data_IF_522715800348
#
_entry.id   IF_522715800348
#
_cell.length_a   1.000
_cell.length_b   1.000
_cell.length_c   1.000
_cell.angle_alpha   90.00
_cell.angle_beta   90.00
_cell.angle_gamma   90.00
#
_symmetry.space_group_name_H-M   'P 1'
#
loop_
_entity.id
_entity.type
_entity.pdbx_description
1 polymer ?
#
# COMPACT_ATOMS: atom_id res chain seq x y z
N UNK A 1 -37.78 21.78 -24.65
CA UNK A 1 -36.44 21.03 -24.73
C UNK A 1 -36.38 21.00 -23.37
N UNK A 2 -35.71 20.15 -22.46
CA UNK A 2 -35.78 19.17 -21.18
C UNK A 2 -34.35 20.16 -20.83
N UNK A 3 -34.48 20.35 -19.84
CA UNK A 3 -33.06 20.58 -18.67
C UNK A 3 -32.43 19.20 -18.96
N UNK A 4 -30.81 19.56 -18.67
CA UNK A 4 -29.94 18.54 -18.76
C UNK A 4 -29.84 17.73 -16.86
N UNK A 5 -29.83 16.69 -16.50
CA UNK A 5 -29.85 15.85 -15.37
C UNK A 5 -28.76 16.79 -15.00
N UNK A 6 -28.25 16.12 -13.61
CA UNK A 6 -26.93 16.11 -12.63
C UNK A 6 -26.45 15.54 -12.48
N UNK A 7 -24.67 15.73 -12.97
CA UNK A 7 -23.89 14.40 -13.04
C UNK A 7 -24.17 13.45 -11.45
N UNK A 8 -23.98 12.44 -11.95
CA UNK A 8 -24.09 11.60 -10.96
C UNK A 8 -22.88 10.79 -10.34
N UNK A 9 -21.82 11.63 -10.29
CA UNK A 9 -20.18 11.51 -9.89
C UNK A 9 -20.00 11.41 -8.39
N UNK A 10 -21.29 11.67 -7.72
CA UNK A 10 -21.20 12.41 -5.87
C UNK A 10 -21.56 10.79 -5.29
N UNK A 11 -22.03 9.99 -6.36
CA UNK A 11 -22.99 8.61 -5.35
C UNK A 11 -21.54 7.60 -4.87
N UNK A 12 -20.88 7.38 -6.32
CA UNK A 12 -19.56 6.48 -6.64
C UNK A 12 -18.59 6.48 -5.65
N UNK A 13 -18.23 8.13 -5.26
CA UNK A 13 -17.38 8.52 -4.34
C UNK A 13 -18.08 8.35 -2.84
N UNK A 14 -18.82 8.47 -1.92
CA UNK A 14 -19.42 7.90 -0.89
C UNK A 14 -19.79 6.34 -0.63
N UNK A 15 -19.82 5.59 -1.93
CA UNK A 15 -19.70 4.10 -1.30
C UNK A 15 -18.29 2.99 -1.33
N UNK A 16 -17.32 3.78 -2.04
CA UNK A 16 -16.05 3.24 -1.68
C UNK A 16 -15.57 2.83 -0.33
N UNK A 17 -16.16 3.29 1.03
CA UNK A 17 -16.01 2.76 1.53
C UNK A 17 -16.87 1.67 2.39
N UNK A 18 -18.06 1.63 1.83
CA UNK A 18 -18.96 0.72 1.81
C UNK A 18 -18.36 -1.00 0.89
N UNK A 19 -18.10 -0.35 0.04
CA UNK A 19 -17.48 -1.34 -1.12
C UNK A 19 -15.70 -1.68 -0.28
N UNK A 20 -15.30 -1.23 1.05
CA UNK A 20 -14.06 -2.13 1.47
C UNK A 20 -14.75 -2.80 2.74
N UNK A 21 -15.63 -2.42 3.50
CA UNK A 21 -16.11 -3.32 4.64
C UNK A 21 -17.09 -4.29 3.62
N UNK A 22 -17.37 -4.31 2.62
CA UNK A 22 -18.34 -5.08 2.30
C UNK A 22 -17.40 -6.54 1.80
N UNK A 23 -15.93 -6.16 1.08
CA UNK A 23 -14.73 -7.05 0.58
C UNK A 23 -14.02 -7.35 2.08
N UNK A 24 -13.74 -6.45 2.34
CA UNK A 24 -13.48 -7.08 3.94
C UNK A 24 -14.25 -8.61 4.74
N UNK A 25 -15.52 -7.86 4.61
CA UNK A 25 -16.78 -9.20 5.47
C UNK A 25 -16.55 -9.99 4.54
N UNK A 26 -16.26 -10.02 2.88
CA UNK A 26 -15.99 -11.13 2.09
C UNK A 26 -14.94 -12.05 2.26
N UNK A 27 -14.31 -11.47 2.60
CA UNK A 27 -12.71 -12.51 3.18
C UNK A 27 -13.08 -12.50 4.26
N UNK A 28 -13.77 -11.46 5.24
CA UNK A 28 -13.46 -13.13 6.52
C UNK A 28 -14.96 -14.32 6.30
N UNK A 29 -15.37 -14.25 5.79
CA UNK A 29 -16.97 -15.10 5.35
C UNK A 29 -15.96 -16.04 4.86
N UNK A 30 -15.25 -15.98 3.52
CA UNK A 30 -14.67 -17.14 2.98
C UNK A 30 -13.26 -17.60 3.86
N UNK A 31 -13.11 -16.83 4.69
CA UNK A 31 -11.75 -17.56 6.16
C UNK A 31 -12.44 -18.32 6.91
N UNK A 32 -13.79 -17.75 7.33
CA UNK A 32 -14.79 -18.89 8.11
C UNK A 32 -15.13 -20.50 7.04
N UNK A 33 -15.41 -20.07 5.96
CA UNK A 33 -15.36 -21.32 5.17
C UNK A 33 -14.56 -22.71 5.14
N UNK A 34 -13.30 -21.89 5.90
CA UNK A 34 -11.82 -22.83 6.04
C UNK A 34 -12.43 -24.02 6.96
N UNK A 35 -13.16 -23.79 8.32
CA UNK A 35 -13.41 -24.86 8.95
C UNK A 35 -14.25 -26.16 8.65
N UNK A 36 -13.49 -26.72 8.05
CA UNK A 36 -14.00 -28.19 7.01
C UNK A 36 -14.27 -28.86 8.59
N UNK A 37 -15.85 -28.97 9.03
CA UNK A 37 -16.44 -29.87 9.84
C UNK A 37 -16.33 -31.05 9.24
N UNK A 38 -15.67 -31.73 9.18
CA UNK A 38 -15.11 -33.12 8.69
C UNK A 38 -16.21 -34.30 9.04
N UNK A 39 -17.17 -34.37 8.55
CA UNK A 39 -18.34 -35.29 9.11
C UNK A 39 -17.62 -36.43 8.42
N UNK A 40 -17.43 -37.47 9.59
CA UNK A 40 -17.52 -38.41 9.93
C UNK A 40 -18.59 -39.42 9.40
N UNK A 41 -18.17 -40.08 8.00
CA UNK A 41 -19.59 -40.90 7.36
C UNK A 41 -19.73 -41.95 8.98
N UNK A 42 -20.42 -41.58 9.67
CA UNK A 42 -20.89 -42.34 10.40
C UNK A 42 -21.73 -43.93 9.38
N UNK A 43 -20.37 -45.08 9.88
CA UNK A 43 -20.56 -46.57 9.75
C UNK A 43 -21.87 -46.54 10.90
N UNK A 44 -23.23 -47.14 10.12
CA UNK A 44 -24.45 -47.31 10.26
C UNK A 44 -23.82 -48.93 11.23
N UNK A 45 -24.39 -48.97 12.09
CA UNK A 45 -24.47 -50.46 12.89
C UNK A 45 -25.31 -51.20 12.31
N UNK A 46 -24.75 -52.38 11.53
CA UNK A 46 -25.92 -53.25 11.00
C UNK A 46 -26.88 -54.04 11.95
N UNK A 47 -28.15 -53.25 12.71
CA UNK A 47 -28.55 -54.26 13.36
C UNK A 47 -28.28 -55.35 12.97
N UNK A 48 -28.34 -56.38 13.84
CA UNK A 48 -28.93 -57.74 13.43
C UNK A 48 -30.37 -58.36 13.12
N UNK A 49 -30.61 -58.78 12.43
CA UNK A 49 -31.88 -59.21 12.18
C UNK A 49 -31.88 -60.70 11.13
N UNK A 50 -31.95 -61.97 11.37
CA UNK A 50 -32.07 -63.02 10.80
C UNK A 50 -32.81 -63.23 9.49
N UNK A 51 -31.71 -63.45 8.66
CA UNK A 51 -32.39 -64.73 7.54
C UNK A 51 -33.03 -64.56 5.80
N UNK A 52 -32.82 -64.65 4.93
CA UNK A 52 -32.67 -65.93 4.65
C UNK A 52 -31.64 -66.30 3.81
N UNK A 53 -30.66 -67.56 3.92
CA UNK A 53 -29.55 -67.94 3.61
C UNK A 53 -29.96 -67.63 1.85
N UNK A 54 -29.13 -67.41 1.64
CA UNK A 54 -28.69 -68.12 -0.18
C UNK A 54 -27.82 -68.99 0.24
N UNK A 55 -27.50 -69.94 -0.79
CA UNK A 55 -26.83 -71.21 -0.90
C UNK A 55 -25.28 -70.80 -1.66
N UNK A 56 -24.12 -71.16 -0.79
CA UNK A 56 -22.87 -70.56 -1.23
C UNK A 56 -22.47 -72.19 -2.22
N UNK A 57 -21.94 -71.98 -3.58
CA UNK A 57 -21.42 -72.71 -4.30
C UNK A 57 -19.43 -72.75 -3.89
N UNK A 58 -19.07 -73.86 -4.08
CA UNK A 58 -17.62 -74.33 -3.30
C UNK A 58 -16.89 -73.63 -3.75
N UNK A 59 -15.45 -73.65 -2.49
CA UNK A 59 -14.50 -72.85 -2.49
C UNK A 59 -12.94 -73.25 -3.62
N UNK A 60 -12.88 -72.52 -4.24
CA UNK A 60 -11.92 -72.35 -5.46
C UNK A 60 -11.61 -71.22 -6.23
N UNK A 61 -10.84 -70.26 -5.43
CA UNK A 61 -9.33 -69.42 -6.17
C UNK A 61 -9.10 -68.65 -5.52
N UNK A 62 -7.53 -69.19 -4.83
CA UNK A 62 -6.82 -67.95 -4.61
C UNK A 62 -6.12 -66.94 -4.68
N UNK A 63 -6.41 -66.00 -4.01
CA UNK A 63 -6.28 -64.68 -4.85
C UNK A 63 -4.45 -64.44 -5.20
N UNK A 64 -3.75 -64.07 -6.20
CA UNK A 64 -2.71 -63.81 -6.56
C UNK A 64 -2.15 -62.73 -5.65
N UNK A 65 -0.82 -63.07 -5.61
CA UNK A 65 -0.03 -62.78 -4.34
C UNK A 65 0.07 -60.57 -4.86
N UNK A 66 -1.27 -60.28 -3.80
CA UNK A 66 -0.72 -58.55 -4.12
C UNK A 66 0.43 -58.31 -3.91
N UNK A 67 1.16 -57.86 -5.23
CA UNK A 67 2.88 -56.99 -4.76
C UNK A 67 2.46 -56.42 -3.94
N UNK A 68 3.67 -55.40 -2.51
CA UNK A 68 3.49 -54.20 -2.21
C UNK A 68 3.51 -53.56 -2.65
N UNK A 69 2.54 -52.94 -2.85
CA UNK A 69 2.62 -51.66 -3.57
C UNK A 69 3.60 -50.71 -2.74
N UNK A 70 4.61 -50.04 -3.80
CA UNK A 70 4.97 -49.20 -2.80
C UNK A 70 4.48 -47.72 -3.09
N UNK A 71 4.64 -47.42 -1.59
CA UNK A 71 4.13 -46.52 -0.84
C UNK A 71 4.77 -45.26 -2.07
N UNK A 72 3.65 -44.61 -2.75
CA UNK A 72 4.18 -43.03 -3.33
C UNK A 72 4.60 -42.38 -2.58
N UNK A 73 6.27 -42.06 -3.07
CA UNK A 73 7.32 -41.58 -2.06
C UNK A 73 6.50 -40.27 -1.16
N UNK A 74 6.88 -40.23 -0.11
CA UNK A 74 7.10 -39.82 1.01
C UNK A 74 7.08 -38.20 0.66
N UNK A 75 5.99 -37.61 0.03
CA UNK A 75 5.94 -36.27 0.05
C UNK A 75 6.15 -35.58 1.22
N UNK A 76 6.72 -34.60 1.47
CA UNK A 76 7.13 -34.25 2.76
C UNK A 76 6.06 -32.98 3.49
N UNK A 77 5.25 -33.66 3.88
CA UNK A 77 3.88 -32.61 4.50
C UNK A 77 4.28 -32.43 5.69
N UNK A 78 4.43 -31.01 5.29
CA UNK A 78 4.18 -30.06 6.28
C UNK A 78 3.24 -30.05 7.09
N UNK A 79 3.67 -30.33 8.52
CA UNK A 79 2.42 -30.15 9.98
C UNK A 79 1.25 -29.13 8.75
N UNK A 80 0.02 -29.64 9.12
CA UNK A 80 -1.22 -28.56 8.62
C UNK A 80 -0.67 -27.20 9.16
N UNK A 81 -0.61 -27.05 10.78
CA UNK A 81 -0.31 -25.42 11.42
C UNK A 81 1.11 -25.03 10.50
N UNK A 82 1.33 -25.16 10.14
CA UNK A 82 2.85 -25.12 9.30
C UNK A 82 2.32 -24.13 7.86
N UNK A 83 1.76 -25.06 7.24
CA UNK A 83 1.05 -24.75 6.04
C UNK A 83 -0.05 -23.55 6.24
N UNK A 84 -0.75 -23.50 6.95
CA UNK A 84 -1.85 -22.43 7.90
C UNK A 84 -0.73 -20.99 8.09
N UNK A 85 0.04 -21.22 8.61
CA UNK A 85 0.90 -19.93 8.97
C UNK A 85 1.46 -19.57 7.64
N UNK A 86 2.41 -20.93 7.11
CA UNK A 86 2.77 -19.84 5.89
C UNK A 86 2.14 -19.26 4.91
N UNK A 87 0.47 -19.60 4.47
CA UNK A 87 0.00 -19.25 4.10
C UNK A 87 -1.06 -17.92 4.35
N UNK A 88 -1.13 -18.10 5.93
CA UNK A 88 -1.66 -16.33 6.45
C UNK A 88 -0.26 -15.37 6.38
N UNK A 89 1.07 -16.01 6.52
CA UNK A 89 1.88 -14.54 6.05
C UNK A 89 1.67 -14.35 4.70
N UNK A 90 1.83 -14.92 3.77
CA UNK A 90 1.55 -14.93 2.56
C UNK A 90 0.57 -13.72 1.73
N UNK A 91 -0.43 -13.99 2.64
CA UNK A 91 -1.57 -13.49 2.39
C UNK A 91 -1.89 -12.37 3.14
N UNK A 92 -1.90 -12.43 4.52
CA UNK A 92 -1.57 -10.94 5.27
C UNK A 92 -0.82 -10.06 5.18
N UNK A 93 0.53 -10.53 4.93
CA UNK A 93 1.44 -9.89 5.00
C UNK A 93 1.08 -7.94 3.50
N UNK A 94 0.85 -8.81 2.27
CA UNK A 94 0.54 -8.02 1.42
C UNK A 94 -0.82 -7.02 1.34
N UNK A 95 -1.95 -8.29 2.46
CA UNK A 95 -3.01 -7.55 2.75
C UNK A 95 -2.91 -6.53 3.79
N UNK A 96 -1.75 -6.38 4.80
CA UNK A 96 -1.59 -5.27 5.64
C UNK A 96 -0.83 -4.39 4.84
N UNK A 97 0.10 -4.82 4.21
CA UNK A 97 0.67 -3.46 3.48
C UNK A 97 -0.40 -2.75 2.29
N UNK A 98 -1.36 -3.25 1.95
CA UNK A 98 -2.25 -2.92 1.08
C UNK A 98 -3.22 -1.89 1.64
N UNK A 99 -3.46 -2.24 3.34
CA UNK A 99 -4.39 -1.61 3.82
C UNK A 99 -4.17 -0.36 4.53
N UNK A 100 -2.47 -0.39 4.79
CA UNK A 100 -1.73 0.38 5.27
C UNK A 100 -1.26 1.60 4.41
N UNK A 101 -1.18 1.37 2.97
CA UNK A 101 -0.90 1.84 1.45
C UNK A 101 -2.57 2.66 1.60
N UNK A 102 -3.61 1.78 1.65
CA UNK A 102 -5.27 2.71 1.59
C UNK A 102 -5.37 3.96 2.61
N UNK A 103 -5.02 3.00 3.65
CA UNK A 103 -4.95 3.99 5.44
C UNK A 103 -4.26 5.50 4.27
N UNK A 104 -2.63 5.30 4.45
CA UNK A 104 -2.12 6.58 4.05
C UNK A 104 -2.57 7.14 2.94
N UNK A 105 -3.74 6.64 2.18
CA UNK A 105 -3.91 7.27 0.64
C UNK A 105 -5.10 8.13 1.23
N UNK A 106 -6.05 7.85 2.22
CA UNK A 106 -7.38 8.23 2.72
C UNK A 106 -6.91 9.21 3.73
N UNK A 107 -6.07 9.43 4.46
CA UNK A 107 -6.02 9.85 5.51
C UNK A 107 -4.80 11.31 4.85
N UNK A 108 -4.22 11.16 3.47
CA UNK A 108 -3.85 12.54 2.92
C UNK A 108 -5.20 12.94 2.68
N UNK A 109 -6.21 12.44 1.89
CA UNK A 109 -7.13 12.52 1.18
C UNK A 109 -8.29 13.32 2.18
N UNK A 110 -8.38 12.99 3.72
CA UNK A 110 -9.43 13.67 4.35
C UNK A 110 -7.85 14.86 5.14
N UNK A 111 -7.18 14.94 5.30
CA UNK A 111 -6.25 16.14 5.19
C UNK A 111 -5.94 17.16 4.34
N UNK A 112 -6.84 16.78 2.87
CA UNK A 112 -6.81 17.72 1.60
C UNK A 112 -7.80 18.01 1.74
N UNK A 113 -8.94 17.27 2.60
CA UNK A 113 -10.30 18.22 2.53
C UNK A 113 -10.50 19.43 3.39
N UNK A 114 -10.18 20.40 2.18
CA UNK A 114 -9.80 22.13 2.86
C UNK A 114 -11.50 22.21 4.03
N UNK A 115 -11.51 22.38 5.35
CA UNK A 115 -12.28 22.77 5.92
C UNK A 115 -12.63 24.11 5.11
N UNK A 116 -13.61 24.63 4.40
CA UNK A 116 -13.80 25.49 4.22
C UNK A 116 -14.14 25.90 4.78
N UNK A 117 -13.77 26.81 6.14
CA UNK A 117 -14.56 27.15 7.60
C UNK A 117 -14.21 29.00 6.43
N UNK A 118 -15.22 29.57 5.77
CA UNK A 118 -14.97 30.58 5.49
C UNK A 118 -14.45 31.92 6.55
N UNK A 119 -13.30 31.35 7.72
CA UNK A 119 -13.17 32.39 8.28
C UNK A 119 -11.44 32.77 7.70
N UNK A 120 -11.63 33.96 7.14
CA UNK A 120 -10.18 34.34 6.82
C UNK A 120 -9.13 34.07 8.31
N UNK A 121 -8.50 33.32 8.28
CA UNK A 121 -7.09 33.16 8.94
C UNK A 121 -6.35 34.27 8.70
N UNK A 122 -5.50 35.22 9.74
CA UNK A 122 -4.77 36.28 9.70
C UNK A 122 -3.42 35.09 8.65
N UNK A 123 -2.94 36.84 7.55
CA UNK A 123 -2.36 36.31 6.68
C UNK A 123 -0.57 35.64 6.99
N UNK A 124 -0.09 35.92 8.67
CA UNK A 124 0.89 35.37 8.99
C UNK A 124 0.93 33.92 9.84
N UNK A 125 -0.70 34.04 9.84
CA UNK A 125 -1.13 32.24 10.27
C UNK A 125 -1.13 31.26 8.77
N UNK A 126 -0.92 31.78 7.93
CA UNK A 126 -1.25 31.21 6.79
C UNK A 126 0.29 30.76 6.37
N UNK A 127 1.55 31.52 6.39
CA UNK A 127 2.79 31.78 6.10
C UNK A 127 3.16 30.78 7.35
N UNK A 128 2.91 31.18 8.59
CA UNK A 128 3.71 29.84 9.39
C UNK A 128 3.44 28.76 8.76
N UNK A 129 2.11 28.33 8.67
CA UNK A 129 1.64 26.98 8.12
C UNK A 129 1.93 26.34 6.96
N UNK A 130 2.43 27.59 6.32
CA UNK A 130 3.11 26.71 4.89
C UNK A 130 4.51 26.82 5.17
N UNK A 131 5.44 27.23 5.93
CA UNK A 131 6.71 26.98 6.63
C UNK A 131 6.38 25.80 7.39
N UNK A 132 5.95 25.49 8.10
CA UNK A 132 5.53 23.88 9.08
C UNK A 132 5.50 22.91 7.78
N UNK A 133 4.82 23.28 7.07
CA UNK A 133 4.40 22.13 6.06
C UNK A 133 5.20 21.76 5.04
N UNK A 134 6.38 23.08 4.49
CA UNK A 134 7.42 22.28 4.12
C UNK A 134 8.54 22.20 4.72
N UNK A 135 9.06 22.67 6.41
CA UNK A 135 10.00 21.50 6.65
C UNK A 135 9.30 20.21 6.96
N UNK A 136 7.74 20.35 7.07
CA UNK A 136 7.78 18.72 7.94
C UNK A 136 8.19 18.06 6.15
N UNK A 137 7.98 18.05 5.14
CA UNK A 137 8.19 17.54 3.72
C UNK A 137 9.72 17.32 3.77
N UNK A 138 10.42 17.80 3.91
CA UNK A 138 11.78 18.15 4.09
C UNK A 138 12.37 17.05 5.20
N UNK A 139 12.05 17.02 6.26
CA UNK A 139 11.83 16.03 7.03
C UNK A 139 11.51 14.36 7.04
N UNK A 140 10.64 14.92 6.68
CA UNK A 140 9.93 13.60 5.78
C UNK A 140 10.68 12.82 4.91
N UNK A 141 11.25 13.93 3.88
CA UNK A 141 12.23 13.39 2.52
C UNK A 141 13.66 13.05 3.37
N UNK A 142 13.64 13.42 4.28
CA UNK A 142 15.50 13.11 5.20
C UNK A 142 15.36 11.43 5.40
N UNK A 143 14.35 11.41 6.42
CA UNK A 143 13.95 10.19 6.98
C UNK A 143 13.71 9.09 6.02
N UNK A 144 13.18 9.24 4.80
CA UNK A 144 12.96 8.25 3.86
C UNK A 144 14.13 7.90 2.84
N UNK A 145 15.46 9.14 3.60
CA UNK A 145 16.49 8.70 2.74
C UNK A 145 17.42 7.72 3.98
N UNK A 146 16.93 7.95 4.78
CA UNK A 146 18.12 6.82 5.67
C UNK A 146 16.91 5.55 6.10
N UNK A 147 15.96 5.34 6.20
CA UNK A 147 15.29 3.83 6.15
C UNK A 147 15.19 3.28 4.51
N UNK A 148 15.37 4.22 3.77
CA UNK A 148 15.71 3.81 2.20
C UNK A 148 16.46 2.88 2.01
N UNK A 149 16.37 1.21 1.11
CA UNK A 149 16.84 0.06 1.21
C UNK A 149 17.62 0.77 -0.73
N UNK A 150 17.07 1.61 -1.15
CA UNK A 150 17.38 1.73 -2.65
C UNK A 150 17.57 3.48 -2.57
N UNK A 151 18.36 3.42 -3.28
CA UNK A 151 19.08 5.14 -3.45
C UNK A 151 17.79 5.60 -4.54
N UNK A 152 17.66 5.41 -5.82
CA UNK A 152 16.55 5.65 -6.34
C UNK A 152 15.17 6.11 -6.20
N UNK A 153 15.08 4.68 -5.36
CA UNK A 153 13.77 5.06 -4.92
C UNK A 153 13.50 6.00 -3.67
N UNK A 154 14.55 5.80 -2.89
CA UNK A 154 14.36 7.31 -1.93
C UNK A 154 14.50 8.35 -2.48
N UNK A 155 15.28 8.96 -3.12
CA UNK A 155 15.23 10.26 -3.94
C UNK A 155 13.88 10.14 -4.64
N UNK A 156 13.49 9.39 -5.32
CA UNK A 156 11.78 9.28 -6.15
C UNK A 156 10.98 10.30 -5.11
N UNK A 157 10.66 8.87 -4.00
CA UNK A 157 9.87 9.16 -3.18
C UNK A 157 9.86 10.97 -2.08
N UNK A 158 11.31 11.10 -1.90
CA UNK A 158 11.37 12.58 -1.43
C UNK A 158 10.89 13.44 -2.39
N UNK A 159 11.34 13.13 -3.58
CA UNK A 159 10.07 14.29 -4.72
C UNK A 159 8.81 13.97 -4.39
N UNK A 160 8.11 12.92 -4.34
CA UNK A 160 6.80 13.03 -4.26
C UNK A 160 6.49 13.32 -2.77
N UNK A 161 7.36 13.96 -1.64
CA UNK A 161 7.12 14.67 -0.33
C UNK A 161 6.93 15.93 -0.99
N UNK A 162 7.92 16.34 -1.71
CA UNK A 162 7.69 18.14 -2.18
C UNK A 162 6.02 18.73 -2.99
N UNK A 163 6.18 17.33 -4.24
CA UNK A 163 4.54 17.52 -4.64
C UNK A 163 3.16 17.62 -3.73
N UNK A 164 3.58 16.69 -2.51
CA UNK A 164 2.49 17.13 -1.40
C UNK A 164 2.49 18.01 -0.77
N UNK A 165 3.81 18.86 -0.77
CA UNK A 165 4.19 19.93 0.27
C UNK A 165 3.26 20.61 -0.31
N UNK A 166 3.79 21.39 -1.99
CA UNK A 166 3.31 22.08 -3.06
C UNK A 166 1.87 22.08 -3.06
N UNK A 167 0.82 21.14 -2.98
CA UNK A 167 -0.70 20.58 -3.01
C UNK A 167 -0.84 21.23 -1.60
N UNK A 168 -0.38 21.21 -0.51
CA UNK A 168 -0.94 21.35 0.97
C UNK A 168 -0.59 23.25 1.22
N UNK A 169 0.28 23.92 0.47
CA UNK A 169 0.55 25.27 1.18
C UNK A 169 -0.61 25.37 -0.25
N UNK A 170 -1.18 24.92 -1.24
CA UNK A 170 -2.31 25.33 -2.16
C UNK A 170 -1.22 26.13 -3.43
N UNK A 171 -0.61 25.99 -3.72
CA UNK A 171 0.68 25.98 -5.36
C UNK A 171 -1.03 24.92 -6.30
N UNK A 172 -1.31 26.03 -7.38
CA UNK A 172 -2.49 25.67 -8.26
C UNK A 172 -1.49 24.93 -9.35
N UNK A 173 -2.28 24.21 -9.50
CA UNK A 173 -1.30 23.39 -10.71
C UNK A 173 -2.30 23.38 -11.87
N UNK A 174 -1.27 23.78 -12.95
CA UNK A 174 -1.90 23.93 -14.21
C UNK A 174 -1.76 22.24 -15.28
N UNK A 175 -2.33 22.13 -15.85
CA UNK A 175 -2.51 20.88 -17.14
C UNK A 175 -1.16 20.89 -17.56
N UNK A 176 -0.27 21.77 -17.97
CA UNK A 176 0.70 21.78 -18.44
C UNK A 176 2.20 21.78 -17.49
N UNK A 177 1.81 22.06 -16.25
CA UNK A 177 2.91 21.83 -14.81
C UNK A 177 3.78 20.44 -14.84
N UNK A 178 4.96 20.56 -15.07
CA UNK A 178 5.69 19.75 -14.87
C UNK A 178 5.78 19.22 -13.18
N UNK A 179 6.49 17.87 -12.52
CA UNK A 179 6.82 18.04 -11.75
C UNK A 179 7.56 19.03 -10.66
N UNK A 180 8.68 19.12 -11.39
CA UNK A 180 9.71 20.18 -11.78
C UNK A 180 9.19 21.87 -11.31
N UNK A 181 7.90 21.89 -12.03
CA UNK A 181 7.19 23.44 -11.92
C UNK A 181 6.91 23.38 -10.76
N UNK A 182 5.89 22.43 -10.15
CA UNK A 182 4.94 22.33 -9.00
C UNK A 182 6.27 23.14 -7.46
N UNK A 183 7.19 22.08 -7.72
CA UNK A 183 8.38 22.11 -6.38
C UNK A 183 9.04 23.83 -6.83
N UNK A 184 9.26 23.99 -8.02
CA UNK A 184 10.15 25.73 -8.30
C UNK A 184 9.37 26.59 -7.98
N UNK A 185 7.05 26.30 -8.21
CA UNK A 185 6.63 27.63 -7.69
C UNK A 185 6.64 27.33 -6.11
N UNK A 186 6.47 26.36 -5.52
CA UNK A 186 6.37 26.71 -4.04
C UNK A 186 7.73 26.84 -3.43
N UNK A 187 8.72 26.80 -3.97
CA UNK A 187 10.14 27.56 -3.38
C UNK A 187 10.23 28.54 -3.60
N UNK A 188 9.91 29.42 -4.87
CA UNK A 188 9.76 30.53 -5.45
C UNK A 188 8.75 31.29 -4.31
N UNK A 189 7.66 30.65 -4.00
CA UNK A 189 7.09 31.56 -2.70
C UNK A 189 7.77 31.98 -1.44
N UNK A 190 8.75 30.65 -0.89
CA UNK A 190 9.18 30.79 0.42
C UNK A 190 10.92 31.76 0.40
N UNK A 191 10.89 32.07 -1.45
CA UNK A 191 12.03 32.82 -1.17
C UNK A 191 13.83 31.69 -1.07
N UNK A 192 13.33 30.82 -1.60
CA UNK A 192 14.16 29.70 -0.98
C UNK A 192 15.63 29.44 -2.38
N UNK A 193 16.69 29.61 -1.79
CA UNK A 193 17.56 29.48 -3.03
C UNK A 193 17.99 27.69 -3.76
N UNK A 194 17.74 28.54 -5.16
CA UNK A 194 17.55 28.15 -6.68
C UNK A 194 18.74 26.40 -6.99
N UNK A 195 20.10 26.96 -6.16
CA UNK A 195 21.56 26.19 -6.45
C UNK A 195 21.56 25.19 -5.87
N UNK A 196 20.20 24.93 -4.57
CA UNK A 196 20.39 23.99 -3.76
C UNK A 196 18.63 22.92 -4.48
N UNK A 197 17.92 23.64 -4.99
CA UNK A 197 16.76 22.87 -5.63
C UNK A 197 16.94 22.39 -6.75
N UNK A 198 18.32 22.88 -7.61
CA UNK A 198 18.73 22.68 -8.86
C UNK A 198 19.14 21.40 -8.68
N UNK A 199 20.27 21.32 -7.76
CA UNK A 199 20.81 19.47 -7.35
C UNK A 199 19.80 19.29 -6.90
N UNK A 200 18.50 18.90 -6.53
CA UNK A 200 17.91 18.11 -5.95
C UNK A 200 17.27 17.91 -7.02
N UNK A 201 16.59 18.38 -8.07
CA UNK A 201 15.79 18.50 -9.70
C UNK A 201 16.93 17.48 -10.13
N UNK A 202 18.61 17.90 -10.59
CA UNK A 202 19.55 16.86 -11.35
C UNK A 202 19.08 15.78 -11.08
N UNK A 203 19.56 15.51 -9.54
CA UNK A 203 19.38 13.89 -9.09
C UNK A 203 18.14 13.13 -8.83
N UNK A 204 16.77 13.97 -8.95
CA UNK A 204 15.74 13.64 -9.02
C UNK A 204 15.48 12.84 -10.52
N UNK A 205 15.91 13.55 -11.77
CA UNK A 205 15.80 13.83 -13.10
C UNK A 205 16.86 12.61 -13.70
N UNK A 206 17.67 12.27 -13.22
CA UNK A 206 18.56 11.01 -13.11
C UNK A 206 18.51 9.76 -12.24
N UNK A 207 17.64 9.60 -11.05
CA UNK A 207 17.11 8.67 -10.56
C UNK A 207 16.00 8.15 -11.29
N UNK A 208 15.12 9.34 -12.08
CA UNK A 208 13.35 8.77 -13.01
C UNK A 208 14.17 8.48 -14.47
N UNK A 209 14.71 9.10 -14.99
CA UNK A 209 14.78 8.98 -16.31
C UNK A 209 16.55 8.38 -16.87
N UNK A 210 17.07 8.23 -15.89
CA UNK A 210 18.99 7.95 -16.30
C UNK A 210 18.96 6.32 -16.21
N UNK A 211 19.03 5.29 -17.29
CA UNK A 211 19.24 4.22 -17.34
C UNK A 211 20.96 3.57 -16.35
N UNK A 212 21.20 4.37 -15.85
CA UNK A 212 22.75 4.61 -14.92
C UNK A 212 21.96 4.34 -13.61
N UNK A 213 23.36 3.28 -13.29
CA UNK A 213 22.88 2.25 -11.57
C UNK A 213 22.92 3.99 -10.75
N UNK A 214 21.95 4.44 -9.56
CA UNK A 214 22.23 5.17 -8.70
C UNK A 214 22.17 5.32 -7.65
N UNK A 215 22.77 5.27 -7.13
CA UNK A 215 23.43 4.78 -5.29
C UNK A 215 24.24 5.83 -4.45
N UNK A 216 24.91 4.98 -3.70
CA UNK A 216 25.01 6.37 -2.64
C UNK A 216 25.59 7.86 -2.72
N UNK A 217 26.14 7.62 -3.94
CA UNK A 217 26.51 9.48 -3.31
C UNK A 217 25.58 10.06 -4.60
N UNK A 218 24.75 9.45 -5.07
CA UNK A 218 23.59 10.58 -5.65
C UNK A 218 22.21 10.78 -4.37
N UNK A 219 22.23 9.34 -3.71
CA UNK A 219 21.71 9.80 -2.31
C UNK A 219 22.08 10.81 -1.46
N UNK A 220 23.85 10.64 -1.35
CA UNK A 220 24.16 11.76 -0.38
C UNK A 220 24.33 13.51 -0.87
N UNK A 221 24.32 13.55 -2.13
CA UNK A 221 24.36 14.60 -3.07
C UNK A 221 22.73 15.30 -2.78
N UNK A 222 21.72 14.39 -2.90
CA UNK A 222 19.99 14.77 -2.17
C UNK A 222 20.05 15.30 -1.49
N UNK A 223 20.65 14.39 -0.13
CA UNK A 223 20.53 14.63 1.38
C UNK A 223 21.03 16.16 1.79
N UNK A 224 22.44 16.38 0.77
CA UNK A 224 22.70 17.63 1.17
C UNK A 224 22.42 18.56 1.30
N UNK A 225 21.11 18.74 -0.32
CA UNK A 225 20.47 19.37 -1.08
C UNK A 225 19.13 19.74 -0.30
N UNK A 226 19.31 18.74 0.29
CA UNK A 226 17.99 18.79 1.61
C UNK A 226 18.21 19.64 2.93
N UNK A 227 19.36 18.99 3.40
CA UNK A 227 19.88 20.14 4.12
C UNK A 227 19.72 21.76 4.41
N UNK A 228 20.66 22.27 2.95
CA UNK A 228 20.67 22.96 2.54
C UNK A 228 19.47 23.92 2.58
N UNK A 229 18.36 23.38 1.84
CA UNK A 229 16.88 23.85 2.05
C UNK A 229 16.40 23.99 2.88
N UNK A 230 16.71 22.92 4.07
CA UNK A 230 16.33 23.21 5.51
C UNK A 230 16.83 23.99 6.27
N UNK A 231 18.21 24.47 5.95
CA UNK A 231 18.65 25.71 6.51
C UNK A 231 18.16 27.01 6.19
N UNK A 232 17.83 27.50 5.10
CA UNK A 232 17.75 28.47 4.55
C UNK A 232 16.08 28.60 4.77
N UNK A 233 15.42 27.68 5.09
CA UNK A 233 13.92 27.63 5.55
C UNK A 233 13.77 27.92 6.44
N UNK A 234 14.72 27.94 7.62
CA UNK A 234 14.50 28.34 8.98
C UNK A 234 15.29 29.53 9.11
N UNK A 235 16.04 29.98 8.50
CA UNK A 235 16.35 31.74 8.38
C UNK A 235 15.10 32.83 7.72
N UNK A 236 14.50 32.07 6.55
CA UNK A 236 13.17 32.91 6.26
C UNK A 236 12.00 32.96 7.44
N UNK A 237 11.97 31.50 8.05
CA UNK A 237 10.84 31.48 9.61
C UNK A 237 11.07 32.41 10.20
N UNK A 238 12.42 32.47 10.54
CA UNK A 238 13.26 33.36 11.76
C UNK A 238 12.79 35.34 11.12
N UNK A 239 12.68 35.40 9.79
CA UNK A 239 13.03 36.59 9.28
C UNK A 239 11.79 37.34 9.74
#
# INVERSE_FOLDING_TARGET
MTPPAPPERSALRRWLPVGVVVAALLVVGIAAQGTGIQWDQGRLPTAGGDAPTFEAPPPSMEPPPSLPGGEPGATFSLPPWVTWLVLGVLIGIPALLLLLFIARRVIAWLVDAPESSGVPDPETAYLHRDFALVDDAIAAALAEMDLGTDARSAIIACWVHFERAAAAVGIERESSDTPADLVHKLLARHDLDGAALNRLTETYLRARYSPREVGEPDRDRARDALVALRSQLGVREAQ
#
